data_IF_715178160658
#
_entry.id   IF_715178160658
#
_cell.length_a   1.000
_cell.length_b   1.000
_cell.length_c   1.000
_cell.angle_alpha   90.00
_cell.angle_beta   90.00
_cell.angle_gamma   90.00
#
_symmetry.space_group_name_H-M   'P 1'
#
loop_
_entity.id
_entity.type
_entity.pdbx_description
1 polymer ?
#
# COMPACT_ATOMS: atom_id res chain seq x y z
N UNK A 1 6.31 25.22 -18.18
CA UNK A 1 6.42 24.69 -17.11
C UNK A 1 5.77 23.92 -16.22
N UNK A 2 6.18 22.12 -16.62
CA UNK A 2 5.05 21.08 -16.45
C UNK A 2 4.75 21.34 -15.10
N UNK A 3 3.68 21.83 -14.15
CA UNK A 3 3.31 22.10 -13.13
C UNK A 3 2.31 20.18 -12.86
N UNK A 4 2.35 19.94 -12.02
CA UNK A 4 2.06 18.30 -11.52
C UNK A 4 2.34 17.32 -12.10
N UNK A 5 3.18 16.51 -12.30
CA UNK A 5 3.66 15.57 -12.32
C UNK A 5 3.78 14.60 -11.86
N UNK A 6 2.54 13.68 -12.26
CA UNK A 6 2.19 12.08 -11.51
C UNK A 6 2.99 11.47 -11.43
N UNK A 7 3.23 10.54 -10.91
CA UNK A 7 3.84 9.24 -11.13
C UNK A 7 2.70 7.96 -10.31
N UNK A 8 2.78 6.86 -10.82
CA UNK A 8 1.51 5.37 -10.48
C UNK A 8 2.48 4.43 -9.92
N UNK A 9 2.03 3.60 -8.80
CA UNK A 9 2.70 2.46 -8.66
C UNK A 9 1.40 1.25 -8.97
N UNK A 10 1.38 0.35 -9.56
CA UNK A 10 0.54 -0.62 -9.58
C UNK A 10 0.57 -1.29 -8.64
N UNK A 11 -0.17 -1.10 -7.49
CA UNK A 11 0.13 -1.94 -6.48
C UNK A 11 -0.63 -3.48 -6.28
N UNK A 12 -1.07 -4.46 -7.54
CA UNK A 12 -1.09 -5.57 -7.74
C UNK A 12 -0.36 -6.06 -8.18
N UNK A 13 0.39 -5.33 -9.36
CA UNK A 13 2.23 -6.30 -9.74
C UNK A 13 3.05 -5.43 -8.69
N UNK A 14 3.39 -4.48 -8.54
CA UNK A 14 5.11 -3.45 -7.74
C UNK A 14 4.65 -3.67 -6.76
N UNK A 15 3.55 -3.77 -5.87
CA UNK A 15 2.91 -3.72 -4.54
C UNK A 15 3.89 -3.99 -3.53
N UNK A 16 4.11 -5.36 -3.77
CA UNK A 16 4.79 -6.11 -2.72
C UNK A 16 6.49 -5.56 -2.71
N UNK A 17 6.94 -5.35 -3.71
CA UNK A 17 8.12 -4.55 -3.82
C UNK A 17 8.37 -3.52 -3.59
N UNK A 18 7.28 -2.25 -3.55
CA UNK A 18 7.19 -1.13 -3.27
C UNK A 18 6.98 -1.09 -1.46
N UNK A 19 6.02 -1.65 -1.03
CA UNK A 19 5.97 -2.13 0.31
C UNK A 19 6.82 -2.20 1.15
N UNK A 20 7.76 -3.59 0.78
CA UNK A 20 8.91 -4.40 0.94
C UNK A 20 9.99 -3.02 1.47
N UNK A 21 10.34 -2.19 0.40
CA UNK A 21 11.03 -0.92 -0.02
C UNK A 21 10.65 -0.22 1.29
N UNK A 22 9.68 0.49 1.42
CA UNK A 22 9.05 1.25 2.63
C UNK A 22 9.17 0.81 3.53
N UNK A 23 9.12 -0.46 3.85
CA UNK A 23 9.05 -1.63 5.38
C UNK A 23 10.26 -1.14 5.75
N UNK A 24 11.17 -1.37 4.51
CA UNK A 24 12.94 -2.05 5.03
C UNK A 24 13.40 -0.47 5.41
N UNK A 25 12.83 0.77 4.57
CA UNK A 25 13.15 2.37 4.60
C UNK A 25 13.41 2.56 6.09
N UNK A 26 11.23 2.08 6.65
CA UNK A 26 11.16 3.17 7.79
C UNK A 26 11.54 2.70 9.48
N UNK A 27 12.16 1.33 8.87
CA UNK A 27 12.57 0.67 9.82
C UNK A 27 14.18 0.34 10.15
N UNK A 28 14.42 0.85 8.98
CA UNK A 28 16.25 1.47 9.53
C UNK A 28 16.56 2.12 9.94
N UNK A 29 15.53 3.24 10.06
CA UNK A 29 15.42 4.75 10.57
C UNK A 29 14.37 4.74 11.48
N UNK A 30 14.01 4.21 11.94
CA UNK A 30 12.99 3.83 13.32
C UNK A 30 13.82 5.09 14.51
N UNK A 31 14.49 4.43 14.59
CA UNK A 31 15.48 4.94 16.09
C UNK A 31 16.16 6.60 15.77
N UNK A 32 16.05 7.18 14.47
CA UNK A 32 17.11 8.31 13.87
C UNK A 32 16.61 9.73 14.94
N UNK A 33 17.97 10.14 15.32
CA UNK A 33 17.89 11.26 15.99
C UNK A 33 18.16 12.34 15.15
N UNK A 34 18.58 12.56 13.98
CA UNK A 34 18.58 13.27 12.52
C UNK A 34 17.52 13.94 12.20
N UNK A 35 16.99 14.91 11.80
CA UNK A 35 15.70 15.86 11.72
C UNK A 35 15.14 15.11 10.50
N UNK A 36 16.18 15.32 9.45
CA UNK A 36 15.86 15.04 7.98
C UNK A 36 16.04 13.67 7.65
N UNK A 37 16.08 12.61 8.36
CA UNK A 37 15.90 10.70 8.47
C UNK A 37 14.39 10.85 8.95
N UNK A 38 14.20 11.09 9.58
CA UNK A 38 12.86 11.63 10.41
C UNK A 38 11.50 11.83 10.07
N UNK A 39 12.10 13.28 8.92
CA UNK A 39 11.24 13.61 8.29
C UNK A 39 10.88 12.60 6.91
N UNK A 40 12.00 12.06 6.38
CA UNK A 40 11.71 10.92 5.69
C UNK A 40 11.37 9.68 5.48
N UNK A 41 11.34 9.46 6.94
CA UNK A 41 11.11 8.25 7.88
C UNK A 41 9.56 8.94 7.90
N UNK A 42 8.90 9.42 7.95
CA UNK A 42 7.74 10.21 8.61
C UNK A 42 6.64 10.43 7.40
N UNK A 43 7.69 10.87 6.08
CA UNK A 43 6.77 11.18 5.07
C UNK A 43 6.79 9.29 3.70
N UNK A 44 7.80 8.61 4.11
CA UNK A 44 8.06 7.01 3.99
C UNK A 44 6.26 6.55 4.61
N UNK A 45 6.57 6.92 6.00
CA UNK A 45 5.07 5.84 6.67
C UNK A 45 3.88 6.67 6.00
N UNK A 46 3.47 8.19 5.20
CA UNK A 46 2.59 8.42 5.07
C UNK A 46 2.25 7.96 3.42
N UNK A 47 3.76 7.57 2.51
CA UNK A 47 3.36 6.78 1.74
C UNK A 47 2.50 5.20 1.60
N UNK A 48 3.10 4.85 2.37
CA UNK A 48 2.71 3.20 3.19
C UNK A 48 0.99 3.41 3.29
N UNK A 49 1.04 4.34 4.33
CA UNK A 49 -0.26 4.30 4.38
C UNK A 49 -1.66 4.45 3.31
N UNK A 50 -0.94 5.80 2.52
CA UNK A 50 -1.78 6.15 1.17
C UNK A 50 -1.82 5.15 0.71
N UNK A 51 -1.23 4.05 0.03
CA UNK A 51 -1.30 3.15 -0.66
C UNK A 51 -1.92 1.82 -0.11
N UNK A 52 -1.77 1.35 1.44
CA UNK A 52 -2.98 0.53 1.70
C UNK A 52 -4.02 0.82 1.57
N UNK A 53 -4.34 2.64 2.09
CA UNK A 53 -5.88 2.83 1.67
C UNK A 53 -6.11 3.03 0.79
N UNK A 54 -5.29 2.97 -0.82
CA UNK A 54 -5.31 3.06 -2.35
C UNK A 54 -5.54 1.66 -2.39
N UNK A 55 -4.97 0.44 -1.65
CA UNK A 55 -5.27 -0.91 -2.01
C UNK A 55 -6.80 -1.45 -1.42
N UNK A 56 -7.31 -0.78 -0.69
CA UNK A 56 -8.33 -0.93 0.37
C UNK A 56 -9.51 -0.45 -0.95
N UNK A 57 -9.55 0.82 -1.23
CA UNK A 57 -10.15 1.19 -1.95
C UNK A 57 -10.62 0.43 -3.68
N UNK A 58 -9.81 0.10 -4.31
CA UNK A 58 -9.76 -1.07 -5.16
C UNK A 58 -10.46 -2.14 -4.85
N UNK A 59 -10.27 -2.44 -3.66
CA UNK A 59 -10.65 -3.88 -3.32
C UNK A 59 -12.06 -3.65 -3.30
N UNK A 60 -12.63 -2.85 -2.76
CA UNK A 60 -13.99 -2.10 -1.91
C UNK A 60 -15.06 -2.28 -3.74
N UNK A 61 -14.22 -1.55 -4.36
CA UNK A 61 -14.78 -1.58 -5.89
C UNK A 61 -14.92 -2.71 -6.67
N UNK A 62 -14.21 -3.52 -6.06
CA UNK A 62 -14.21 -5.10 -7.18
C UNK A 62 -15.11 -5.99 -6.09
N UNK A 63 -15.16 -5.36 -4.85
CA UNK A 63 -16.48 -5.96 -4.44
C UNK A 63 -18.02 -5.74 -4.65
N UNK A 64 -17.68 -4.35 -5.05
CA UNK A 64 -19.07 -3.88 -5.94
C UNK A 64 -19.72 -4.39 -7.36
N UNK A 65 -18.37 -4.22 -7.90
CA UNK A 65 -18.98 -4.69 -9.02
C UNK A 65 -19.03 -6.45 -9.19
N UNK A 66 -18.55 -7.24 -8.47
CA UNK A 66 -18.81 -8.56 -7.91
C UNK A 66 -20.68 -8.63 -7.27
N UNK A 67 -20.86 -7.88 -6.91
CA UNK A 67 -22.88 -7.65 -6.33
C UNK A 67 -23.33 -7.38 -7.26
N UNK A 68 -22.74 -6.53 -8.18
CA UNK A 68 -23.84 -6.03 -9.18
C UNK A 68 -23.73 -7.11 -10.49
N UNK A 69 -23.03 -8.39 -10.57
CA UNK A 69 -23.70 -9.56 -11.07
C UNK A 69 -22.40 -9.89 -12.34
N UNK A 70 -21.17 -8.98 -12.51
CA UNK A 70 -20.13 -8.82 -13.43
C UNK A 70 -18.76 -9.24 -13.06
N UNK A 71 -19.00 -10.91 -12.93
CA UNK A 71 -17.70 -11.57 -12.25
C UNK A 71 -17.38 -12.99 -12.83
N UNK A 72 -15.97 -13.38 -12.80
CA UNK A 72 -15.61 -14.60 -13.02
C UNK A 72 -15.05 -15.38 -11.97
N UNK A 73 -15.10 -16.58 -11.54
CA UNK A 73 -14.82 -17.26 -10.67
C UNK A 73 -13.08 -16.86 -10.23
N UNK A 74 -12.26 -16.19 -11.60
CA UNK A 74 -11.16 -15.93 -11.64
C UNK A 74 -11.14 -14.41 -10.92
N UNK A 75 -12.25 -13.99 -10.84
CA UNK A 75 -12.19 -12.57 -10.54
C UNK A 75 -12.32 -12.44 -8.51
N UNK A 76 -13.16 -13.49 -8.04
CA UNK A 76 -12.91 -13.65 -6.81
C UNK A 76 -11.67 -14.38 -6.46
N UNK A 77 -10.87 -15.00 -6.81
CA UNK A 77 -9.77 -16.02 -6.24
C UNK A 77 -8.96 -14.62 -6.47
N UNK A 78 -8.71 -13.26 -7.28
CA UNK A 78 -7.66 -12.65 -7.42
C UNK A 78 -8.13 -11.49 -6.12
N UNK A 79 -9.48 -11.50 -5.72
CA UNK A 79 -9.95 -10.82 -4.69
C UNK A 79 -9.51 -11.07 -3.83
N UNK A 80 -9.65 -12.44 -3.46
CA UNK A 80 -8.83 -12.98 -2.42
C UNK A 80 -7.26 -12.57 -1.82
N UNK A 81 -6.98 -12.88 -2.70
CA UNK A 81 -5.83 -12.96 -2.79
C UNK A 81 -5.17 -10.94 -2.58
N UNK A 82 -5.99 -10.40 -3.26
CA UNK A 82 -5.61 -9.05 -3.10
C UNK A 82 -5.78 -8.56 -1.30
N UNK A 83 -7.06 -9.13 -0.73
CA UNK A 83 -7.08 -9.18 0.78
C UNK A 83 -6.66 -9.55 1.57
N UNK A 84 -5.61 -10.33 1.19
CA UNK A 84 -4.78 -11.75 1.89
C UNK A 84 -3.69 -10.43 2.22
N UNK A 85 -3.00 -10.18 0.63
CA UNK A 85 -1.85 -9.09 0.83
C UNK A 85 -2.35 -7.67 1.69
N UNK A 86 -3.62 -7.08 1.19
CA UNK A 86 -3.64 -6.09 1.93
C UNK A 86 -3.73 -6.67 3.47
N UNK A 87 -4.01 -7.71 4.02
CA UNK A 87 -4.04 -7.67 5.45
C UNK A 87 -2.83 -7.73 6.16
N UNK A 88 -1.76 -8.67 5.20
CA UNK A 88 -0.38 -8.67 5.89
C UNK A 88 -0.02 -7.23 5.57
N UNK A 89 -0.15 -6.76 4.88
CA UNK A 89 0.68 -5.16 5.09
C UNK A 89 0.07 -4.13 5.94
N UNK A 90 -1.15 -4.39 6.00
CA UNK A 90 -1.97 -3.64 7.40
C UNK A 90 -1.16 -3.97 8.93
N UNK A 91 -1.11 -5.22 8.66
CA UNK A 91 -0.29 -5.77 10.15
C UNK A 91 1.15 -5.33 10.28
N UNK A 92 1.89 -5.76 9.17
CA UNK A 92 3.27 -4.67 8.82
C UNK A 92 3.34 -3.60 9.07
N UNK A 93 2.72 -2.72 8.67
CA UNK A 93 2.58 -1.20 8.86
C UNK A 93 2.16 -0.82 10.27
N UNK A 94 1.37 -1.53 10.85
CA UNK A 94 0.97 -1.36 11.99
C UNK A 94 2.34 -2.20 13.60
N UNK A 95 3.01 -2.98 12.61
CA UNK A 95 4.29 -3.46 14.11
C UNK A 95 5.23 -2.02 14.07
N UNK A 96 5.35 -1.23 12.39
CA UNK A 96 6.38 -0.33 12.16
C UNK A 96 6.31 1.14 13.06
N UNK A 97 4.86 1.25 12.84
CA UNK A 97 4.78 2.64 13.88
C UNK A 97 4.13 2.40 15.48
N UNK A 98 3.35 1.14 15.83
CA UNK A 98 3.73 0.81 17.27
C UNK A 98 4.90 0.56 17.60
#
# INVERSE_FOLDING_TARGET
>A
MSKNLEFYINLYTDGEMFFDILKAFIRDYKDSQWPHEIERSTFAKELFKKALDTFETGIKADENRIQEGFYTEKDLEILKEMKVRLGYWKKKYGELVG
#
